data_IF_409785785546
#
_entry.id   IF_409785785546
#
_cell.length_a   1.000
_cell.length_b   1.000
_cell.length_c   1.000
_cell.angle_alpha   90.00
_cell.angle_beta   90.00
_cell.angle_gamma   90.00
#
_symmetry.space_group_name_H-M   'P 1'
#
loop_
_entity.id
_entity.type
_entity.pdbx_description
1 polymer ?
#
# COMPACT_ATOMS: atom_id res chain seq x y z
N UNK A 1 -7.39 -15.63 2.30
CA UNK A 1 -6.68 -14.40 2.47
C UNK A 1 -5.37 -14.08 3.07
N UNK A 2 -4.16 -13.96 3.39
CA UNK A 2 -3.34 -14.09 3.89
C UNK A 2 -2.70 -12.27 4.61
N UNK A 3 -2.43 -12.53 5.67
CA UNK A 3 -2.41 -10.74 6.49
C UNK A 3 -1.32 -10.28 5.56
N UNK A 4 -1.85 -9.11 5.74
CA UNK A 4 -0.74 -7.94 5.06
C UNK A 4 -0.50 -6.75 6.00
N UNK A 5 0.47 -6.19 6.07
CA UNK A 5 0.75 -4.93 6.90
C UNK A 5 1.63 -4.05 6.14
N UNK A 6 1.02 -2.51 6.34
CA UNK A 6 2.13 -1.73 6.11
C UNK A 6 2.50 -0.89 6.91
N UNK A 7 4.15 -0.94 6.53
CA UNK A 7 5.12 -0.51 7.33
C UNK A 7 5.50 1.01 7.01
N UNK A 8 5.30 1.88 7.98
CA UNK A 8 6.37 3.61 7.99
C UNK A 8 7.08 3.44 8.83
N UNK A 9 7.65 4.34 8.87
CA UNK A 9 8.87 5.06 9.40
C UNK A 9 8.19 6.30 9.93
N UNK A 10 8.18 6.81 11.48
CA UNK A 10 7.92 7.85 11.95
C UNK A 10 8.73 8.36 12.99
N UNK A 11 10.17 9.42 12.29
CA UNK A 11 10.71 10.00 13.21
C UNK A 11 11.34 8.52 13.09
N UNK A 12 12.02 8.21 15.14
CA UNK A 12 12.44 6.85 15.26
C UNK A 12 11.75 5.51 15.50
N UNK A 13 10.78 5.76 14.83
CA UNK A 13 9.79 4.56 15.22
C UNK A 13 9.13 3.76 13.75
N UNK A 14 8.79 2.73 13.90
CA UNK A 14 8.31 2.10 12.68
C UNK A 14 6.53 1.77 13.27
N UNK A 15 5.93 2.63 12.32
CA UNK A 15 4.33 2.49 12.55
C UNK A 15 3.99 1.17 11.81
N UNK A 16 2.92 0.30 12.45
CA UNK A 16 2.33 -0.76 11.40
C UNK A 16 1.23 -1.09 11.06
N UNK A 17 0.50 -0.83 10.19
CA UNK A 17 -1.13 -0.98 10.33
C UNK A 17 -1.48 -2.30 9.77
N UNK A 18 -2.24 -3.00 10.52
CA UNK A 18 -2.69 -4.36 9.87
C UNK A 18 -3.76 -3.78 8.75
N UNK A 19 -3.64 -4.59 7.22
CA UNK A 19 -3.98 -4.22 6.14
C UNK A 19 -5.38 -4.15 6.20
N UNK A 20 -6.17 -5.45 7.07
CA UNK A 20 -7.44 -6.15 7.25
C UNK A 20 -7.87 -5.09 7.80
N UNK A 21 -7.52 -4.71 8.87
CA UNK A 21 -8.08 -3.33 9.76
C UNK A 21 -8.50 -2.15 8.56
N UNK A 22 -7.35 -1.55 8.21
CA UNK A 22 -7.84 -0.48 7.08
C UNK A 22 -8.39 -0.80 6.39
N UNK A 23 -8.90 -1.83 5.51
CA UNK A 23 -9.96 -2.74 4.61
C UNK A 23 -11.23 -2.41 5.14
N UNK A 24 -11.55 -2.93 6.63
CA UNK A 24 -12.56 -1.94 7.58
C UNK A 24 -13.13 -1.35 8.04
N UNK A 25 -11.66 -0.28 8.56
CA UNK A 25 -12.21 1.20 8.70
C UNK A 25 -12.79 1.87 7.34
N UNK A 26 -12.36 1.11 5.64
CA UNK A 26 -12.53 1.74 5.33
C UNK A 26 -13.97 2.14 4.16
N UNK A 27 -14.42 0.63 4.60
CA UNK A 27 -15.38 0.41 4.26
C UNK A 27 -16.43 0.67 3.83
N UNK A 28 -17.11 1.85 4.42
CA UNK A 28 -18.17 2.58 4.14
C UNK A 28 -17.84 3.88 3.79
N UNK A 29 -16.24 4.23 3.27
CA UNK A 29 -15.66 5.59 2.27
C UNK A 29 -16.29 5.56 1.33
N UNK A 30 -16.25 6.87 1.19
CA UNK A 30 -16.53 6.94 -0.92
C UNK A 30 -15.49 6.52 -1.45
N UNK A 31 -15.78 5.96 -2.69
CA UNK A 31 -14.66 5.62 -3.53
C UNK A 31 -14.54 6.67 -4.80
N UNK A 32 -13.39 7.16 -4.49
CA UNK A 32 -12.80 8.38 -5.58
C UNK A 32 -11.82 8.32 -6.87
N UNK A 33 -11.87 8.85 -7.54
CA UNK A 33 -10.85 8.66 -8.78
C UNK A 33 -9.40 9.83 -8.01
N UNK A 34 -8.42 8.97 -8.10
CA UNK A 34 -7.12 10.07 -7.96
C UNK A 34 -6.25 9.56 -9.13
N UNK A 35 -5.50 10.86 -9.23
CA UNK A 35 -4.18 11.36 -10.73
C UNK A 35 -3.03 10.13 -10.01
N UNK A 36 -2.44 9.20 -11.10
CA UNK A 36 -1.84 8.83 -10.73
C UNK A 36 -0.59 9.46 -10.89
N UNK A 37 -0.82 11.03 -11.40
CA UNK A 37 0.47 11.77 -11.55
C UNK A 37 0.67 12.21 -9.55
N UNK A 38 -0.43 12.25 -8.86
CA UNK A 38 -0.47 12.82 -7.64
C UNK A 38 0.26 11.73 -6.91
N UNK A 39 0.65 10.15 -7.10
CA UNK A 39 1.07 9.33 -6.19
C UNK A 39 2.09 9.05 -6.48
N UNK A 40 3.01 9.99 -5.53
CA UNK A 40 4.29 10.03 -5.16
C UNK A 40 5.09 8.71 -5.07
N UNK A 41 4.49 7.50 -4.36
CA UNK A 41 5.41 6.53 -4.61
C UNK A 41 5.94 6.16 -5.71
N UNK A 42 5.24 6.21 -6.97
CA UNK A 42 5.84 6.20 -8.23
C UNK A 42 6.73 6.28 -8.04
N UNK A 43 7.51 7.37 -8.07
CA UNK A 43 8.79 7.73 -7.88
C UNK A 43 9.71 7.62 -7.22
N UNK A 44 9.52 6.80 -5.92
CA UNK A 44 10.36 6.14 -4.90
C UNK A 44 10.45 4.61 -5.07
N UNK A 45 11.68 4.35 -4.34
CA UNK A 45 12.08 2.79 -4.08
C UNK A 45 11.16 2.49 -3.48
N UNK A 46 9.78 2.29 -3.58
CA UNK A 46 8.94 1.82 -2.60
C UNK A 46 8.96 0.34 -1.98
N UNK A 47 9.19 -0.49 -2.97
CA UNK A 47 9.24 -1.63 -2.31
C UNK A 47 10.76 -1.97 -1.75
N UNK A 48 11.99 -1.59 -2.32
CA UNK A 48 13.07 -1.62 -1.64
C UNK A 48 13.97 -0.57 -1.36
N UNK A 49 13.40 0.26 -0.30
CA UNK A 49 14.19 1.80 -0.12
C UNK A 49 15.24 1.64 0.11
N UNK A 50 16.24 0.81 0.85
CA UNK A 50 17.38 0.51 1.61
C UNK A 50 18.13 -0.51 0.56
N UNK A 51 18.02 -0.87 -0.24
CA UNK A 51 18.86 -2.49 -1.12
C UNK A 51 18.70 -2.33 -2.69
N UNK A 52 19.32 -3.26 -3.30
CA UNK A 52 18.76 -3.28 -4.47
C UNK A 52 18.45 -4.59 -4.66
N UNK A 53 17.40 -4.50 -5.39
CA UNK A 53 16.44 -6.03 -5.83
C UNK A 53 17.17 -7.16 -6.46
N UNK A 54 16.98 -8.51 -5.95
CA UNK A 54 17.28 -9.46 -7.06
C UNK A 54 16.76 -9.28 -8.49
N UNK A 55 16.87 -10.04 -9.24
CA UNK A 55 15.60 -10.56 -10.33
C UNK A 55 15.21 -11.31 -10.29
N UNK A 56 14.78 -12.18 -9.30
CA UNK A 56 13.88 -13.33 -8.75
C UNK A 56 12.76 -11.99 -7.95
N UNK A 57 13.31 -10.82 -7.05
CA UNK A 57 12.55 -10.14 -6.52
C UNK A 57 11.26 -9.22 -7.34
N UNK A 58 12.25 -8.86 -8.37
CA UNK A 58 11.88 -8.00 -9.54
C UNK A 58 10.25 -9.02 -10.19
N UNK A 59 10.91 -10.10 -10.58
CA UNK A 59 9.91 -10.80 -11.23
C UNK A 59 8.92 -11.24 -10.25
N UNK A 60 8.77 -11.33 -8.76
CA UNK A 60 7.99 -11.52 -8.15
C UNK A 60 6.40 -10.83 -7.98
N UNK A 61 7.09 -9.32 -7.75
CA UNK A 61 6.81 -8.01 -7.83
C UNK A 61 5.90 -7.78 -9.16
N UNK A 62 6.35 -8.44 -9.90
CA UNK A 62 6.00 -8.35 -11.95
C UNK A 62 4.47 -9.34 -11.68
N UNK A 63 4.66 -10.83 -11.23
CA UNK A 63 3.62 -11.41 -11.20
C UNK A 63 2.27 -11.12 -10.27
N UNK A 64 2.84 -10.33 -8.60
CA UNK A 64 1.60 -9.50 -8.20
C UNK A 64 1.25 -8.57 -9.06
N UNK A 65 2.07 -7.43 -9.45
CA UNK A 65 1.58 -6.49 -10.60
C UNK A 65 0.28 -6.91 -11.36
N UNK A 66 0.77 -7.76 -12.50
CA UNK A 66 0.02 -8.74 -13.11
C UNK A 66 -1.67 -9.09 -12.37
N UNK A 67 -1.41 -9.65 -11.47
CA UNK A 67 -2.94 -10.39 -10.53
C UNK A 67 -3.36 -9.36 -10.01
N UNK A 68 -2.84 -7.97 -9.91
CA UNK A 68 -3.43 -6.97 -9.23
C UNK A 68 -5.01 -6.79 -9.53
N UNK A 69 -5.86 -6.48 -9.38
CA UNK A 69 -6.93 -6.24 -9.57
C UNK A 69 -7.69 -4.80 -9.44
N UNK A 70 -7.88 -3.93 -10.56
CA UNK A 70 -8.54 -2.54 -10.46
C UNK A 70 -9.49 -2.15 -10.05
N UNK A 71 -9.98 -2.69 -10.03
CA UNK A 71 -11.98 -3.06 -9.33
C UNK A 71 -11.85 -2.43 -7.77
N UNK A 72 -10.74 -3.14 -7.07
CA UNK A 72 -10.94 -2.61 -5.63
C UNK A 72 -9.84 -1.44 -5.35
N UNK A 73 -10.21 -0.30 -4.74
CA UNK A 73 -9.77 0.88 -4.44
C UNK A 73 -8.42 0.69 -3.80
N UNK A 74 -7.59 1.58 -3.76
CA UNK A 74 -6.42 1.82 -3.08
C UNK A 74 -6.41 2.90 -1.67
N UNK A 75 -5.77 2.24 -1.02
CA UNK A 75 -5.78 3.39 0.69
C UNK A 75 -4.76 4.15 0.78
N UNK A 76 -5.47 5.31 0.74
CA UNK A 76 -4.46 6.81 1.12
C UNK A 76 -4.54 7.25 2.70
N UNK A 77 -3.52 7.46 2.91
CA UNK A 77 -3.80 7.94 4.42
C UNK A 77 -4.44 9.29 4.17
N UNK A 78 -4.18 10.91 5.22
CA UNK A 78 -4.65 11.57 5.06
C UNK A 78 -3.79 12.53 4.35
N UNK A 79 -2.29 12.11 4.20
CA UNK A 79 -1.65 13.05 3.17
C UNK A 79 -1.23 13.03 2.16
N UNK A 80 -2.06 11.44 1.63
CA UNK A 80 -2.18 11.05 -0.01
C UNK A 80 -1.51 9.99 0.21
N UNK A 81 -0.55 9.18 1.48
CA UNK A 81 0.59 8.69 1.20
C UNK A 81 -0.40 6.92 0.66
N UNK A 82 0.37 6.08 0.06
CA UNK A 82 -0.25 5.01 -0.32
C UNK A 82 0.13 3.68 1.22
N UNK A 83 -1.10 3.35 1.32
CA UNK A 83 -0.89 2.63 2.80
C UNK A 83 -1.52 0.74 1.80
N UNK A 84 -2.23 0.61 1.33
CA UNK A 84 -2.46 -0.35 0.97
C UNK A 84 -2.92 -0.58 -0.49
N UNK A 85 -2.16 -1.34 -1.58
CA UNK A 85 -2.65 -1.22 -2.97
C UNK A 85 -1.22 -0.69 -4.26
N UNK A 86 0.27 -0.75 -3.30
CA UNK A 86 0.85 -0.70 -4.61
C UNK A 86 1.16 -1.10 -5.59
N UNK A 87 0.57 -2.58 -5.43
CA UNK A 87 0.79 -3.35 -6.79
C UNK A 87 -0.67 -2.86 -8.02
N UNK A 88 -1.88 -2.51 -7.45
CA UNK A 88 -2.49 -1.78 -8.23
C UNK A 88 -2.02 -0.25 -8.64
N UNK A 89 -1.46 0.18 -7.49
CA UNK A 89 -0.85 1.28 -8.81
C UNK A 89 0.19 1.37 -9.56
N UNK A 90 0.97 0.41 -9.59
CA UNK A 90 2.03 -0.41 -10.73
C UNK A 90 1.47 -0.35 -11.88
N UNK A 91 -0.05 -1.50 -11.62
CA UNK A 91 -0.46 -2.11 -12.66
C UNK A 91 -0.84 -1.08 -13.51
N UNK A 92 -1.87 -0.03 -12.46
CA UNK A 92 -2.86 1.05 -13.79
C UNK A 92 -1.24 2.07 -14.59
N UNK A 93 -0.49 2.54 -13.62
CA UNK A 93 0.49 3.00 -14.26
C UNK A 93 0.70 2.02 -15.79
N UNK A 94 1.61 0.97 -15.73
CA UNK A 94 1.73 0.21 -16.67
C UNK A 94 0.67 0.25 -18.00
N UNK A 95 -0.18 -0.43 -17.53
CA UNK A 95 -2.05 -0.03 -18.60
C UNK A 95 -2.01 1.52 -19.08
N UNK A 96 -1.17 2.82 -18.67
CA UNK A 96 -1.28 3.61 -19.01
C UNK A 96 -2.66 4.61 -18.74
N UNK A 97 -3.21 3.92 -17.28
CA UNK A 97 -4.28 5.20 -17.25
C UNK A 97 -3.84 6.55 -16.50
N UNK A 98 -4.87 6.91 -16.60
CA UNK A 98 -4.44 8.74 -15.93
C UNK A 98 -5.02 8.52 -14.68
N UNK A 99 -5.77 7.52 -14.05
CA UNK A 99 -6.12 7.68 -12.48
C UNK A 99 -6.55 6.32 -12.07
N UNK A 100 -6.34 6.26 -10.63
CA UNK A 100 -6.58 4.67 -9.92
C UNK A 100 -8.00 5.18 -8.89
N UNK A 101 -8.90 4.06 -8.75
CA UNK A 101 -9.70 4.30 -7.67
C UNK A 101 -9.08 4.19 -6.30
N UNK A 102 -9.38 4.96 -5.12
CA UNK A 102 -9.19 5.15 -3.69
C UNK A 102 -9.80 5.86 -2.83
N UNK A 103 -10.02 4.94 -1.98
CA UNK A 103 -10.60 5.66 -0.67
C UNK A 103 -9.38 5.92 0.27
N UNK A 104 -9.74 7.48 0.77
CA UNK A 104 -8.78 8.30 1.64
C UNK A 104 -9.20 8.38 2.69
N UNK A 105 -8.53 8.48 4.02
CA UNK A 105 -8.81 9.06 5.24
C UNK A 105 -8.71 10.70 5.32
N UNK A 106 -9.34 10.81 6.00
CA UNK A 106 -9.43 12.17 6.40
C UNK A 106 -8.77 12.33 7.79
N UNK A 107 -8.53 11.83 8.49
CA UNK A 107 -7.40 11.79 9.40
C UNK A 107 -6.95 10.33 9.27
N UNK A 108 -5.54 9.80 9.20
CA UNK A 108 -4.66 8.71 8.99
C UNK A 108 -5.17 8.08 10.80
N UNK A 109 -5.40 6.92 10.46
CA UNK A 109 -5.78 5.87 11.67
C UNK A 109 -4.07 6.14 12.38
N UNK A 110 -4.02 5.92 14.30
CA UNK A 110 -3.73 5.21 14.78
C UNK A 110 -3.01 3.73 14.37
N UNK A 111 -1.83 3.98 14.51
CA UNK A 111 -1.21 2.11 14.00
C UNK A 111 -1.19 1.38 15.19
N UNK A 112 -1.55 0.10 14.40
CA UNK A 112 -2.02 -1.47 15.22
C UNK A 112 -0.80 -1.95 15.91
N UNK A 113 0.15 -1.22 16.12
CA UNK A 113 1.52 -1.85 16.31
C UNK A 113 2.41 -0.71 15.63
N UNK A 114 3.48 -0.38 17.07
CA UNK A 114 4.56 0.22 17.03
C UNK A 114 5.85 -0.13 17.36
N UNK A 115 7.06 -0.30 16.13
CA UNK A 115 8.35 -0.94 17.17
C UNK A 115 8.22 -2.80 16.89
N UNK A 116 7.47 -3.18 16.72
CA UNK A 116 7.29 -4.98 16.71
C UNK A 116 7.60 -5.48 15.37
N UNK A 117 8.60 -6.49 15.74
CA UNK A 117 9.47 -7.30 14.35
C UNK A 117 8.25 -8.23 13.76
N UNK A 118 9.01 -8.01 11.96
CA UNK A 118 7.98 -9.01 11.16
C UNK A 118 7.77 -10.05 12.06
N UNK A 119 8.93 -10.27 12.41
CA UNK A 119 8.96 -11.69 12.89
C UNK A 119 7.61 -12.05 14.04
N UNK A 120 7.49 -11.30 14.78
CA UNK A 120 6.17 -11.41 15.63
C UNK A 120 5.26 -10.98 15.15
N UNK A 121 4.79 -10.46 14.14
CA UNK A 121 3.17 -10.21 13.29
C UNK A 121 2.78 -11.42 12.69
N UNK A 122 1.64 -11.48 13.12
CA UNK A 122 0.66 -12.97 12.94
C UNK A 122 0.28 -12.54 11.05
N UNK A 123 0.84 -13.30 10.41
CA UNK A 123 0.67 -13.49 8.93
C UNK A 123 -0.47 -14.72 8.46
N UNK A 124 -0.95 -15.34 9.63
CA UNK A 124 -1.85 -16.70 9.25
C UNK A 124 -3.45 -15.73 9.10
N UNK A 125 -4.32 -16.54 8.64
CA UNK A 125 -6.05 -15.86 8.44
C UNK A 125 -6.46 -16.51 9.63
#
# INVERSE_FOLDING_TARGET
MRRQYHFRQVGQDIYIWDVHHLVELTKTFVIKKVALADIRELNEAYWFPNQSPTTQQIIEHFQLVEAADLSYPIILCAEGRVMDGMHRVAKASLLKHGDIFAVQFAQTPEPDFINVDEDELDYDE
#
